data_IF_110363624225
#
_entry.id   IF_110363624225
#
_cell.length_a   1.000
_cell.length_b   1.000
_cell.length_c   1.000
_cell.angle_alpha   90.00
_cell.angle_beta   90.00
_cell.angle_gamma   90.00
#
_symmetry.space_group_name_H-M   'P 1'
#
loop_
_entity.id
_entity.type
_entity.pdbx_description
1 polymer ?
#
# COMPACT_ATOMS: atom_id res chain seq x y z
N UNK A 1 17.83 -5.44 3.87
CA UNK A 1 16.78 -5.77 3.13
C UNK A 1 16.30 -4.41 2.23
N UNK A 2 15.77 -4.61 0.96
CA UNK A 2 15.08 -3.68 0.28
C UNK A 2 13.74 -3.23 0.16
N UNK A 3 13.20 -2.42 0.70
CA UNK A 3 11.62 -1.89 0.70
C UNK A 3 11.02 -1.03 -0.90
N UNK A 4 10.09 -1.14 -1.48
CA UNK A 4 9.39 -0.37 -1.88
C UNK A 4 8.55 -0.16 -1.28
N UNK A 5 8.09 1.14 -0.99
CA UNK A 5 6.57 2.09 -0.22
C UNK A 5 6.33 3.03 -1.39
N UNK A 6 4.92 2.47 -1.87
CA UNK A 6 4.10 3.33 -2.89
C UNK A 6 2.99 4.37 -1.61
N UNK A 7 3.00 5.46 -2.60
CA UNK A 7 2.44 6.61 -1.42
C UNK A 7 2.69 6.42 0.03
N UNK A 8 3.98 6.97 -0.14
CA UNK A 8 4.49 7.09 1.28
C UNK A 8 4.92 8.46 1.20
N UNK A 9 4.77 9.54 0.71
CA UNK A 9 4.61 10.57 1.09
C UNK A 9 4.31 11.55 2.49
N UNK A 10 2.52 10.58 2.82
CA UNK A 10 1.72 10.71 3.71
C UNK A 10 1.27 9.98 4.52
N UNK A 11 0.26 9.76 5.57
CA UNK A 11 -0.64 9.02 5.86
C UNK A 11 -0.17 7.46 5.91
N UNK A 12 -1.04 6.91 5.67
CA UNK A 12 -0.70 5.37 5.72
C UNK A 12 0.96 4.45 5.47
N UNK A 13 1.04 5.45 4.07
CA UNK A 13 1.83 4.74 3.66
C UNK A 13 3.62 5.78 4.17
N UNK A 14 3.01 6.56 4.54
CA UNK A 14 4.77 7.23 5.98
C UNK A 14 4.86 6.31 6.81
N UNK A 15 3.89 6.36 7.33
CA UNK A 15 4.14 5.35 8.96
C UNK A 15 4.81 4.20 8.56
N UNK A 16 4.69 3.69 7.42
CA UNK A 16 4.96 2.22 7.24
C UNK A 16 6.04 2.30 6.83
N UNK A 17 6.45 3.30 5.82
CA UNK A 17 8.05 3.48 5.49
C UNK A 17 8.75 3.62 6.91
N UNK A 18 8.59 4.61 7.58
CA UNK A 18 8.85 5.06 9.37
C UNK A 18 9.37 3.80 9.75
N UNK A 19 8.51 2.85 9.98
CA UNK A 19 8.52 1.84 10.66
C UNK A 19 9.20 0.66 10.14
N UNK A 20 9.43 0.68 9.06
CA UNK A 20 10.38 -0.16 8.04
C UNK A 20 11.81 0.18 7.85
N UNK A 21 12.18 1.19 8.03
CA UNK A 21 13.56 2.15 8.32
C UNK A 21 14.16 1.77 10.03
N UNK A 22 13.25 2.04 11.25
CA UNK A 22 13.02 0.99 12.03
C UNK A 22 13.46 -0.63 12.07
N UNK A 23 13.06 -1.28 11.36
CA UNK A 23 13.18 -2.57 10.96
C UNK A 23 14.42 -3.08 9.92
N UNK A 24 15.15 -1.95 9.72
CA UNK A 24 16.68 -1.90 9.16
C UNK A 24 16.36 -2.29 7.54
N UNK A 25 15.38 -1.78 7.21
CA UNK A 25 15.07 -2.21 5.46
C UNK A 25 15.58 -0.62 5.02
N UNK A 26 16.56 -0.94 4.21
CA UNK A 26 16.29 0.24 2.73
C UNK A 26 15.05 0.55 1.93
N UNK A 27 15.17 1.51 1.76
CA UNK A 27 13.74 2.31 1.33
C UNK A 27 13.78 3.44 -0.21
N UNK A 28 13.45 2.84 -1.08
CA UNK A 28 12.49 3.09 -1.99
C UNK A 28 10.87 3.96 -1.89
N UNK A 29 10.99 5.23 -1.85
CA UNK A 29 9.83 5.97 -0.85
C UNK A 29 9.22 6.72 -2.31
N UNK A 30 8.28 6.24 -3.09
CA UNK A 30 7.53 6.14 -3.88
C UNK A 30 5.97 7.33 -3.69
N UNK A 31 5.91 8.24 -4.35
CA UNK A 31 4.99 9.09 -4.51
C UNK A 31 4.63 10.17 -5.64
N UNK A 32 3.81 11.79 -5.61
CA UNK A 32 3.72 12.50 -6.10
C UNK A 32 4.33 13.64 -5.48
N UNK A 33 4.25 13.95 -4.76
CA UNK A 33 4.86 15.36 -3.74
C UNK A 33 6.05 14.89 -3.65
N UNK A 34 7.00 15.54 -4.22
CA UNK A 34 8.37 14.84 -4.39
C UNK A 34 8.90 16.35 -2.86
N UNK A 35 8.40 17.33 -2.08
CA UNK A 35 8.86 17.77 -0.68
C UNK A 35 8.59 16.91 0.13
N UNK A 36 7.18 16.67 0.13
CA UNK A 36 6.93 15.49 1.18
C UNK A 36 7.80 14.19 0.90
N UNK A 37 7.80 14.03 0.37
CA UNK A 37 9.01 12.68 -0.58
C UNK A 37 10.56 12.75 0.45
N UNK A 38 10.86 13.58 0.51
CA UNK A 38 12.50 14.20 0.58
C UNK A 38 12.13 14.33 2.26
N UNK A 39 11.46 15.20 2.74
CA UNK A 39 10.92 15.16 4.57
C UNK A 39 11.02 14.05 4.97
N UNK A 40 10.15 13.04 4.33
CA UNK A 40 10.26 11.59 4.86
C UNK A 40 11.20 10.82 4.73
N UNK A 41 12.31 11.04 3.48
CA UNK A 41 13.75 10.09 3.70
C UNK A 41 14.58 10.94 4.01
N UNK A 42 14.63 12.11 4.63
CA UNK A 42 15.68 12.74 5.71
C UNK A 42 15.22 12.56 7.24
N UNK A 43 13.93 12.29 7.35
CA UNK A 43 13.93 11.53 8.65
C UNK A 43 14.01 10.18 8.70
N UNK A 44 13.72 9.37 7.96
CA UNK A 44 13.85 7.90 8.28
C UNK A 44 15.76 7.86 8.36
N UNK A 45 16.70 8.17 7.16
CA UNK A 45 17.76 8.19 7.27
C UNK A 45 18.26 8.79 8.39
N UNK A 46 17.69 9.72 8.96
CA UNK A 46 18.40 10.61 10.36
C UNK A 46 18.50 9.26 11.28
N UNK A 47 17.53 9.29 11.93
CA UNK A 47 16.59 8.45 12.91
C UNK A 47 17.24 6.68 13.11
N UNK A 48 17.73 6.26 11.57
CA UNK A 48 18.12 4.92 11.38
C UNK A 48 19.46 4.76 10.30
N UNK A 49 19.91 3.75 10.70
CA UNK A 49 21.14 3.61 9.81
C UNK A 49 21.00 2.22 8.92
N UNK A 50 20.20 3.50 7.92
CA UNK A 50 19.51 2.46 6.41
C UNK A 50 19.79 3.72 5.37
N UNK A 51 19.51 3.58 4.14
CA UNK A 51 19.87 3.96 3.34
C UNK A 51 18.10 4.28 2.60
N UNK A 52 17.44 5.70 2.19
CA UNK A 52 16.68 6.36 1.48
C UNK A 52 16.89 6.89 -0.02
N UNK A 53 15.79 6.44 -0.80
CA UNK A 53 16.30 7.59 -1.98
C UNK A 53 14.36 7.65 -2.29
N UNK A 54 14.03 8.83 -2.92
CA UNK A 54 12.75 9.44 -3.38
C UNK A 54 12.63 8.96 -4.73
N UNK A 55 11.61 8.81 -4.94
CA UNK A 55 11.48 8.52 -6.45
C UNK A 55 9.63 9.12 -6.51
N UNK A 56 10.00 10.39 -7.29
CA UNK A 56 8.60 11.00 -8.27
C UNK A 56 7.97 10.16 -9.29
N UNK A 57 6.60 9.93 -8.79
CA UNK A 57 5.92 9.13 -10.00
C UNK A 57 4.45 8.79 -9.69
N UNK A 58 4.10 9.74 -11.06
CA UNK A 58 2.29 9.54 -10.69
C UNK A 58 1.93 8.12 -11.59
N UNK A 59 1.60 7.07 -10.87
CA UNK A 59 0.95 5.84 -10.94
C UNK A 59 -0.40 5.87 -11.64
N UNK A 60 -0.92 6.93 -11.77
CA UNK A 60 -1.84 6.45 -13.20
C UNK A 60 -0.87 6.46 -14.51
N UNK A 61 0.19 6.85 -14.84
CA UNK A 61 0.71 6.37 -15.84
C UNK A 61 1.37 4.84 -15.90
N UNK A 62 0.97 3.98 -16.44
CA UNK A 62 1.73 2.81 -16.62
C UNK A 62 2.82 2.48 -16.96
N UNK A 63 4.07 3.27 -17.45
CA UNK A 63 5.42 3.54 -17.87
C UNK A 63 5.91 4.01 -16.58
N UNK A 64 5.32 4.56 -15.57
CA UNK A 64 6.01 4.56 -14.03
C UNK A 64 6.18 3.00 -12.76
N UNK A 65 5.20 1.88 -13.52
CA UNK A 65 5.23 0.91 -12.84
C UNK A 65 6.63 0.15 -12.72
N UNK A 66 7.26 0.14 -13.98
CA UNK A 66 7.90 -0.55 -14.13
C UNK A 66 9.25 0.44 -13.49
N UNK A 67 9.57 1.82 -14.01
CA UNK A 67 10.56 2.25 -13.89
C UNK A 67 10.68 2.26 -12.00
N UNK A 68 9.99 2.69 -11.27
CA UNK A 68 9.90 2.97 -10.05
C UNK A 68 10.75 1.70 -9.32
N UNK A 69 10.10 0.32 -9.77
CA UNK A 69 11.14 -0.91 -9.56
C UNK A 69 12.48 -0.69 -10.46
N UNK A 70 12.30 -0.54 -11.56
CA UNK A 70 14.32 -0.26 -12.36
C UNK A 70 15.17 0.43 -11.27
N UNK A 71 14.60 1.58 -10.86
CA UNK A 71 15.33 2.51 -9.96
C UNK A 71 15.15 2.05 -8.57
N UNK A 72 14.40 1.33 -7.82
CA UNK A 72 15.03 0.89 -6.81
C UNK A 72 15.67 -0.19 -6.55
N UNK A 73 15.94 -0.71 -7.73
CA UNK A 73 17.13 -2.16 -8.11
C UNK A 73 18.08 -1.59 -8.35
N UNK A 74 18.35 -0.38 -9.09
CA UNK A 74 19.14 0.09 -9.38
C UNK A 74 20.10 0.61 -8.28
N UNK A 75 19.27 1.70 -7.28
CA UNK A 75 20.05 1.85 -6.38
C UNK A 75 20.38 0.56 -5.09
N UNK A 76 19.65 -0.04 -4.99
CA UNK A 76 19.77 -1.22 -3.71
C UNK A 76 20.36 -2.70 -4.39
N UNK A 77 20.41 -3.26 -5.70
CA UNK A 77 21.14 -4.53 -6.20
C UNK A 77 19.91 -5.03 -5.99
N UNK A 78 18.62 -5.12 -5.29
CA UNK A 78 17.52 -6.04 -5.12
C UNK A 78 16.10 -5.62 -4.24
N UNK A 79 15.13 -6.47 -4.39
CA UNK A 79 14.21 -5.92 -4.16
C UNK A 79 13.34 -6.79 -2.76
N UNK A 80 12.99 -6.84 -1.60
CA UNK A 80 12.70 -8.09 -0.68
C UNK A 80 11.31 -7.70 -0.01
N UNK A 81 10.78 -6.45 -0.13
CA UNK A 81 9.59 -5.86 0.45
C UNK A 81 9.12 -5.66 -0.78
N UNK A 82 7.59 -5.31 -1.48
CA UNK A 82 7.28 -4.11 -2.17
C UNK A 82 5.68 -3.95 -1.16
N UNK A 83 5.25 -2.82 -1.18
CA UNK A 83 4.20 -2.31 -0.41
C UNK A 83 3.65 -1.29 -1.29
N UNK A 84 2.43 -1.76 -1.80
CA UNK A 84 1.38 -1.45 -2.88
C UNK A 84 0.31 -0.53 -1.77
N UNK A 85 0.80 0.73 -1.18
CA UNK A 85 -0.03 1.61 -0.59
C UNK A 85 -0.99 2.73 -1.03
N UNK A 86 -0.25 2.94 -1.93
CA UNK A 86 -0.74 4.28 -2.93
C UNK A 86 -1.90 3.82 -3.46
N UNK A 87 -2.58 5.05 -3.20
CA UNK A 87 -4.70 5.15 -3.62
C UNK A 87 -5.36 6.05 -3.30
N UNK A 88 -6.22 6.40 -3.60
CA UNK A 88 -7.10 7.75 -3.37
C UNK A 88 -8.42 7.06 -3.68
N UNK A 89 -9.29 7.70 -2.89
CA UNK A 89 -10.61 7.73 -2.59
C UNK A 89 -11.60 8.84 -3.80
N UNK A 90 -13.24 8.25 -3.86
CA UNK A 90 -13.75 8.79 -4.07
C UNK A 90 -15.27 8.88 -3.52
N UNK A 91 -15.70 9.81 -3.19
CA UNK A 91 -17.00 9.74 -3.02
C UNK A 91 -18.09 10.70 -3.87
N UNK A 92 -19.24 10.23 -4.20
CA UNK A 92 -20.06 10.98 -5.11
C UNK A 92 -21.09 9.73 -5.78
N UNK A 93 -22.32 10.45 -5.93
CA UNK A 93 -23.65 9.58 -6.48
C UNK A 93 -23.27 8.92 -7.55
N UNK A 94 -23.07 7.54 -8.00
CA UNK A 94 -23.09 6.72 -8.89
C UNK A 94 -23.77 6.97 -9.92
N UNK A 95 -24.68 7.96 -10.24
CA UNK A 95 -24.86 8.60 -11.65
C UNK A 95 -24.30 9.64 -12.12
N UNK A 96 -22.95 9.86 -11.12
CA UNK A 96 -22.27 11.83 -11.88
C UNK A 96 -20.98 11.13 -12.32
N UNK A 97 -20.52 9.75 -11.80
CA UNK A 97 -19.05 9.25 -11.47
C UNK A 97 -18.98 9.52 -13.53
N UNK A 98 -17.57 10.32 -14.07
CA UNK A 98 -17.48 10.16 -15.18
C UNK A 98 -16.52 9.00 -15.68
N UNK A 99 -16.20 8.95 -16.87
CA UNK A 99 -15.14 8.06 -17.48
C UNK A 99 -14.07 7.90 -17.05
N UNK A 100 -13.53 9.53 -16.84
CA UNK A 100 -12.22 9.48 -16.18
C UNK A 100 -12.08 9.84 -15.22
N UNK A 101 -12.97 10.11 -14.17
CA UNK A 101 -12.88 9.54 -12.71
C UNK A 101 -12.55 7.96 -12.61
N UNK A 102 -13.15 7.54 -12.99
CA UNK A 102 -13.29 5.66 -13.52
C UNK A 102 -11.60 5.40 -13.59
N UNK A 103 -11.43 5.65 -14.69
CA UNK A 103 -9.72 5.16 -15.45
C UNK A 103 -9.03 5.83 -14.79
N UNK A 104 -8.90 7.19 -13.58
CA UNK A 104 -8.09 7.27 -12.83
C UNK A 104 -7.68 6.85 -11.51
N UNK A 105 -9.54 5.94 -11.14
CA UNK A 105 -9.42 5.59 -9.70
C UNK A 105 -8.52 4.00 -9.53
N UNK A 106 -9.28 3.50 -11.13
CA UNK A 106 -8.68 2.23 -11.65
C UNK A 106 -7.00 2.19 -12.00
N UNK A 107 -6.65 3.12 -12.71
CA UNK A 107 -5.01 3.24 -12.80
C UNK A 107 -4.13 2.96 -11.48
N UNK A 108 -4.83 3.84 -10.32
CA UNK A 108 -3.87 4.17 -9.09
C UNK A 108 -4.06 2.92 -8.09
N UNK A 109 -5.59 2.53 -8.15
CA UNK A 109 -6.06 1.75 -6.71
C UNK A 109 -5.74 0.05 -7.21
N UNK A 110 -5.80 -0.53 -9.05
CA UNK A 110 -6.20 -1.73 -9.25
C UNK A 110 -4.98 -2.10 -10.15
N UNK A 111 -4.61 -1.31 -11.07
CA UNK A 111 -3.74 -1.12 -12.00
C UNK A 111 -2.07 -1.14 -12.14
N UNK A 112 -2.00 -0.40 -11.36
CA UNK A 112 -0.59 0.60 -10.74
C UNK A 112 -0.15 -0.68 -10.22
N UNK A 113 -0.61 -0.91 -8.85
CA UNK A 113 -0.45 -2.46 -8.06
C UNK A 113 -0.28 -3.72 -9.00
N UNK A 114 -0.95 -4.22 -9.52
CA UNK A 114 -1.01 -5.23 -10.94
C UNK A 114 0.69 -5.22 -11.48
N UNK A 115 0.74 -3.99 -12.01
CA UNK A 115 1.64 -4.14 -13.05
C UNK A 115 3.54 -3.92 -12.14
N UNK A 116 2.73 -2.69 -11.04
CA UNK A 116 4.26 -3.08 -10.07
C UNK A 116 5.29 -4.63 -9.82
N UNK A 117 3.48 -5.19 -9.38
CA UNK A 117 3.85 -6.84 -8.84
C UNK A 117 4.64 -7.32 -10.08
N UNK A 118 3.98 -7.01 -11.20
CA UNK A 118 4.50 -7.69 -12.11
C UNK A 118 5.97 -7.57 -12.49
N UNK A 119 6.11 -6.15 -12.58
CA UNK A 119 7.60 -5.50 -12.61
C UNK A 119 8.49 -6.28 -11.78
N UNK A 120 8.42 -6.50 -10.13
CA UNK A 120 8.36 -6.42 -9.10
C UNK A 120 9.33 -8.39 -8.51
N UNK A 121 8.52 -8.75 -9.63
CA UNK A 121 8.54 -10.66 -9.45
C UNK A 121 9.75 -11.11 -9.91
N UNK A 122 10.39 -10.56 -11.27
CA UNK A 122 11.90 -11.24 -11.58
C UNK A 122 12.95 -11.14 -10.13
N UNK A 123 12.74 -9.67 -9.42
CA UNK A 123 13.66 -9.35 -7.93
C UNK A 123 13.41 -10.30 -7.28
N UNK A 124 11.95 -10.00 -6.77
CA UNK A 124 11.65 -10.90 -5.45
C UNK A 124 11.87 -12.32 -5.62
N UNK A 125 11.45 -12.74 -6.67
CA UNK A 125 12.42 -14.35 -6.77
C UNK A 125 13.39 -14.94 -6.22
N UNK A 126 14.47 -13.90 -6.56
CA UNK A 126 16.21 -13.95 -6.13
C UNK A 126 16.35 -12.68 -4.50
N UNK A 127 15.15 -12.96 -3.85
CA UNK A 127 15.18 -12.49 -2.58
C UNK A 127 14.95 -14.21 -1.90
N UNK A 128 15.64 -14.00 -0.60
CA UNK A 128 15.56 -14.73 0.59
C UNK A 128 14.35 -14.64 1.61
N UNK A 129 13.96 -13.65 1.35
CA UNK A 129 12.48 -13.08 2.42
C UNK A 129 11.49 -12.31 1.62
N UNK A 130 11.53 -13.23 0.40
CA UNK A 130 10.15 -12.14 -0.40
C UNK A 130 8.69 -11.92 0.25
N UNK A 131 8.07 -10.76 0.14
CA UNK A 131 6.71 -10.18 0.65
C UNK A 131 6.54 -9.61 -0.44
N UNK A 132 5.19 -9.02 -0.51
CA UNK A 132 4.09 -8.21 -0.96
C UNK A 132 3.07 -7.48 -0.33
N UNK A 133 2.65 -6.81 0.20
CA UNK A 133 1.47 -6.44 0.97
C UNK A 133 1.27 -5.56 0.22
N UNK A 134 -0.23 -5.82 -0.02
CA UNK A 134 -0.98 -4.83 -0.91
C UNK A 134 -2.41 -4.62 0.28
N UNK A 135 -2.36 -3.00 0.60
CA UNK A 135 -2.62 -1.78 0.97
C UNK A 135 -4.51 -1.59 0.51
N UNK A 136 -5.17 -2.44 0.70
CA UNK A 136 -6.90 -2.52 -0.14
C UNK A 136 -7.83 -1.81 1.05
N UNK A 137 -8.71 -2.04 1.23
CA UNK A 137 -10.00 -1.21 2.18
C UNK A 137 -10.64 -2.44 2.50
N UNK A 138 -11.58 -2.00 3.92
CA UNK A 138 -12.65 -2.93 3.97
C UNK A 138 -13.83 -3.03 2.78
N UNK A 139 -13.91 -1.78 2.07
CA UNK A 139 -14.92 -1.78 0.88
C UNK A 139 -14.16 -2.49 -0.18
N UNK A 140 -13.26 -3.27 0.06
CA UNK A 140 -12.59 -3.78 -1.06
C UNK A 140 -13.84 -5.52 -0.73
N UNK A 141 -14.67 -5.36 0.25
CA UNK A 141 -15.48 -6.59 0.78
C UNK A 141 -16.56 -6.67 0.85
N UNK A 142 -16.88 -5.39 1.19
CA UNK A 142 -18.32 -4.58 1.42
C UNK A 142 -18.53 -3.40 0.80
N UNK A 143 -19.80 -2.35 0.33
CA UNK A 143 -19.99 -1.64 -0.55
C UNK A 143 -20.76 -0.85 0.91
N UNK A 144 -20.72 0.84 0.14
CA UNK A 144 -21.07 1.52 0.92
C UNK A 144 -22.00 2.94 -0.30
N UNK A 145 -22.83 3.40 0.18
CA UNK A 145 -23.62 4.32 -1.08
C UNK A 145 -22.28 5.38 -1.16
N UNK A 146 -22.63 6.29 -2.50
CA UNK A 146 -21.57 7.21 -2.52
C UNK A 146 -20.44 6.33 -3.02
N UNK A 147 -19.91 5.65 -3.19
CA UNK A 147 -17.95 4.36 -3.05
C UNK A 147 -18.11 3.60 -4.17
N UNK A 148 -18.67 3.97 -4.89
CA UNK A 148 -19.74 2.93 -6.37
C UNK A 148 -17.88 2.17 -6.88
N UNK A 149 -16.99 3.79 -7.47
CA UNK A 149 -15.99 3.40 -8.26
C UNK A 149 -15.10 3.30 -6.94
N UNK A 150 -14.83 4.09 -6.01
CA UNK A 150 -13.71 3.31 -5.13
C UNK A 150 -14.21 1.72 -4.58
N UNK A 151 -14.86 1.52 -4.12
CA UNK A 151 -15.43 0.00 -3.99
C UNK A 151 -14.79 -1.25 -5.28
N UNK A 152 -15.30 -0.90 -5.93
CA UNK A 152 -14.85 -1.36 -7.35
C UNK A 152 -13.55 -1.81 -7.45
N UNK A 153 -12.85 -0.27 -6.93
CA UNK A 153 -11.41 -0.60 -7.66
C UNK A 153 -10.42 -1.72 -6.43
N UNK A 154 -11.23 -0.97 -4.86
CA UNK A 154 -10.86 -1.80 -3.87
C UNK A 154 -11.10 -3.57 -4.05
N UNK A 155 -12.04 -3.75 -4.43
CA UNK A 155 -12.27 -5.28 -4.69
C UNK A 155 -11.73 -5.86 -6.15
N UNK A 156 -11.08 -5.38 -6.84
CA UNK A 156 -10.51 -5.54 -8.50
C UNK A 156 -9.10 -5.67 -7.37
N UNK A 157 -8.34 -5.16 -6.54
CA UNK A 157 -7.38 -5.15 -5.76
C UNK A 157 -7.10 -6.44 -5.09
N UNK A 158 -8.52 -6.46 -4.61
CA UNK A 158 -8.80 -7.77 -3.49
C UNK A 158 -8.56 -9.32 -4.22
N UNK A 159 -9.68 -9.08 -5.51
CA UNK A 159 -9.58 -10.43 -6.53
C UNK A 159 -8.02 -10.44 -7.17
N UNK A 160 -7.29 -9.69 -7.08
CA UNK A 160 -5.88 -9.56 -8.02
C UNK A 160 -5.00 -10.14 -6.63
N UNK A 161 -5.20 -9.60 -5.55
CA UNK A 161 -4.15 -10.18 -5.17
C UNK A 161 -4.19 -11.64 -3.96
N UNK A 162 -5.36 -12.10 -4.37
CA UNK A 162 -5.79 -13.49 -3.65
C UNK A 162 -5.42 -14.45 -4.87
N UNK A 163 -5.16 -14.10 -6.61
CA UNK A 163 -4.98 -14.60 -7.31
C UNK A 163 -3.09 -14.59 -7.51
N UNK A 164 -2.93 -13.81 -7.13
CA UNK A 164 -1.20 -13.20 -7.18
C UNK A 164 -0.75 -13.99 -6.60
N UNK A 165 -1.15 -14.65 -4.52
CA UNK A 165 -0.83 -15.47 -4.15
C UNK A 165 -0.14 -16.57 -4.17
N UNK A 166 -1.26 -17.20 -4.84
CA UNK A 166 -1.39 -18.77 -5.47
C UNK A 166 -0.58 -18.80 -6.56
N UNK A 167 -0.34 -17.67 -7.77
CA UNK A 167 0.74 -18.05 -8.20
C UNK A 167 1.97 -17.82 -8.23
N UNK A 168 2.43 -17.07 -6.82
CA UNK A 168 3.23 -16.93 -6.30
C UNK A 168 4.11 -17.54 -5.16
N UNK A 169 3.86 -18.30 -4.90
CA UNK A 169 3.31 -19.26 -4.00
C UNK A 169 4.50 -19.83 -3.76
N UNK A 170 4.67 -21.24 -5.10
CA UNK A 170 5.61 -21.68 -5.41
C UNK A 170 7.40 -21.23 -5.63
N UNK A 171 7.37 -19.77 -5.70
CA UNK A 171 8.72 -19.16 -5.38
C UNK A 171 8.98 -18.27 -4.09
N UNK A 172 8.21 -18.90 -3.39
CA UNK A 172 8.54 -18.46 -1.71
C UNK A 172 7.80 -17.14 -1.46
N UNK A 173 7.49 -16.50 -1.85
CA UNK A 173 7.03 -15.52 -2.13
C UNK A 173 5.44 -15.10 -0.65
N UNK A 174 5.59 -14.29 0.11
CA UNK A 174 4.47 -14.14 0.69
C UNK A 174 4.33 -13.10 0.22
N UNK A 175 2.34 -13.19 -0.33
CA UNK A 175 1.72 -12.27 -0.36
C UNK A 175 0.53 -11.63 0.61
N UNK A 176 0.44 -10.66 1.15
CA UNK A 176 -0.53 -10.34 2.47
C UNK A 176 -1.43 -9.03 1.42
N UNK A 177 -2.88 -9.32 2.11
CA UNK A 177 -3.74 -8.15 2.12
C UNK A 177 -4.04 -7.71 3.27
N UNK A 178 -3.67 -6.20 3.78
CA UNK A 178 -4.10 -5.24 4.66
C UNK A 178 -5.65 -4.43 4.18
N UNK A 179 -6.87 -4.71 4.97
CA UNK A 179 -7.78 -3.84 4.30
C UNK A 179 -8.21 -3.51 6.02
N UNK A 180 -7.53 -2.03 5.75
CA UNK A 180 -8.45 -1.15 7.08
C UNK A 180 -9.40 -0.89 6.58
N UNK A 181 -10.30 -0.56 7.87
CA UNK A 181 -11.42 0.55 7.70
C UNK A 181 -10.93 2.11 7.55
N UNK A 182 -11.83 2.62 8.00
CA UNK A 182 -11.56 4.68 8.43
C UNK A 182 -10.67 4.73 9.16
N UNK A 183 -9.20 5.12 8.99
CA UNK A 183 -8.22 5.27 9.27
C UNK A 183 -7.39 6.66 9.36
N UNK A 184 -6.97 7.39 10.24
CA UNK A 184 -6.69 8.31 11.00
C UNK A 184 -6.07 9.37 9.54
N UNK A 185 -6.40 9.69 8.39
CA UNK A 185 -5.97 10.45 7.33
C UNK A 185 -6.45 11.26 6.88
N UNK A 186 -5.94 12.32 5.60
CA UNK A 186 -6.46 13.81 5.70
C UNK A 186 -7.39 12.53 3.90
N UNK A 187 -7.40 11.36 3.45
CA UNK A 187 -8.31 11.35 2.42
C UNK A 187 -9.58 10.71 3.94
N UNK A 188 -9.51 10.51 4.81
CA UNK A 188 -10.75 10.03 5.57
C UNK A 188 -11.38 10.87 6.04
N UNK A 189 -10.74 12.19 6.48
CA UNK A 189 -10.69 13.40 7.15
C UNK A 189 -11.87 14.22 6.08
N UNK A 190 -11.62 14.31 4.49
CA UNK A 190 -12.06 15.04 3.63
C UNK A 190 -13.94 13.96 3.41
N UNK A 191 -13.29 12.60 3.43
CA UNK A 191 -14.41 11.87 2.91
C UNK A 191 -15.54 11.67 4.42
N UNK A 192 -15.52 11.49 4.57
CA UNK A 192 -16.07 11.14 6.23
C UNK A 192 -15.96 12.29 7.52
N UNK A 193 -16.37 13.63 7.20
CA UNK A 193 -15.72 14.36 8.09
C UNK A 193 -16.70 14.29 9.58
N UNK A 194 -18.12 13.21 9.37
CA UNK A 194 -19.14 13.13 9.98
C UNK A 194 -18.50 11.82 11.03
N UNK A 195 -17.66 11.28 11.00
CA UNK A 195 -16.57 10.54 12.01
C UNK A 195 -15.47 11.27 12.92
N UNK A 196 -16.00 11.02 14.35
CA UNK A 196 -15.03 11.98 15.33
C UNK A 196 -13.39 11.26 14.90
N UNK A 197 -12.43 11.96 14.99
CA UNK A 197 -11.42 11.45 14.81
C UNK A 197 -10.34 10.50 15.61
N UNK A 198 -11.28 10.52 17.27
CA UNK A 198 -10.60 9.87 18.18
C UNK A 198 -11.23 7.82 18.03
N UNK A 199 -12.25 8.53 17.18
CA UNK A 199 -12.58 6.52 16.79
C UNK A 199 -12.08 5.85 15.65
N UNK A 200 -11.27 6.99 14.95
CA UNK A 200 -10.71 6.34 13.57
C UNK A 200 -9.29 5.12 14.20
N UNK A 201 -9.23 4.31 13.39
CA UNK A 201 -7.73 3.56 13.19
C UNK A 201 -6.52 4.57 13.29
N UNK A 202 -5.47 4.35 13.85
CA UNK A 202 -4.60 5.18 14.09
C UNK A 202 -3.43 4.46 12.59
N UNK A 203 -2.72 5.56 11.99
CA UNK A 203 -1.99 4.80 11.13
C UNK A 203 -0.82 3.80 11.10
N UNK A 204 -0.47 4.25 12.70
CA UNK A 204 0.60 3.31 13.41
C UNK A 204 -0.16 1.74 13.42
N UNK A 205 -1.33 1.78 13.52
CA UNK A 205 -1.84 0.30 13.76
C UNK A 205 -1.70 -0.40 12.81
N UNK A 206 -1.69 0.11 11.03
CA UNK A 206 -1.53 -0.33 10.31
C UNK A 206 0.20 -0.66 9.61
N UNK A 207 1.12 0.56 10.65
CA UNK A 207 2.12 -0.17 10.67
C UNK A 207 3.20 -1.13 11.59
N UNK A 208 2.31 -1.37 12.52
CA UNK A 208 2.41 -2.53 13.58
C UNK A 208 2.58 -3.53 12.96
N UNK A 209 1.07 -4.05 11.79
CA UNK A 209 0.89 -5.66 11.09
C UNK A 209 1.79 -5.66 10.37
N UNK A 210 2.32 -4.31 9.43
CA UNK A 210 3.52 -4.60 8.43
C UNK A 210 4.38 -5.13 9.13
N UNK A 211 5.05 -4.74 10.65
CA UNK A 211 6.00 -4.68 11.30
C UNK A 211 6.32 -6.64 11.63
N UNK A 212 5.01 -6.60 12.30
CA UNK A 212 4.55 -8.19 12.10
C UNK A 212 4.76 -8.82 11.39
N UNK A 213 4.17 -8.75 9.90
CA UNK A 213 4.39 -9.82 8.90
C UNK A 213 5.51 -9.60 8.46
N UNK A 214 6.75 -8.17 9.04
CA UNK A 214 7.74 -8.79 8.09
C UNK A 214 8.74 -9.14 9.20
N UNK A 215 8.74 -9.09 10.19
CA UNK A 215 9.63 -9.72 11.58
C UNK A 215 9.34 -11.15 12.13
N UNK A 216 8.29 -11.71 11.60
CA UNK A 216 7.62 -13.10 12.19
C UNK A 216 8.68 -13.79 11.60
N UNK A 217 8.47 -15.02 12.13
CA UNK A 217 9.74 -16.00 12.09
C UNK A 217 8.49 -17.48 12.17
N UNK A 218 8.89 -18.30 11.21
CA UNK A 218 7.78 -19.76 10.96
C UNK A 218 6.99 -20.04 9.77
N UNK A 219 6.62 -20.94 9.59
CA UNK A 219 5.84 -21.64 8.41
C UNK A 219 4.32 -20.99 8.11
N UNK A 220 3.59 -20.42 9.27
CA UNK A 220 2.51 -20.07 9.03
C UNK A 220 2.41 -19.03 8.12
N UNK A 221 1.66 -18.31 7.54
CA UNK A 221 1.06 -17.26 6.86
C UNK A 221 -0.38 -16.71 7.01
N UNK A 222 -0.02 -15.38 7.32
CA UNK A 222 -1.46 -14.35 7.48
C UNK A 222 -1.98 -13.94 6.09
N UNK A 223 -2.87 -14.55 5.06
CA UNK A 223 -3.23 -13.70 3.81
C UNK A 223 -3.83 -12.72 4.26
N UNK A 224 -4.63 -12.10 4.85
CA UNK A 224 -5.38 -10.93 5.10
C UNK A 224 -5.46 -10.44 6.36
N UNK A 225 -5.78 -9.47 6.53
CA UNK A 225 -6.19 -8.41 7.70
C UNK A 225 -7.47 -7.77 7.58
N UNK A 226 -8.54 -8.09 8.03
CA UNK A 226 -9.16 -7.09 8.03
C UNK A 226 -9.86 -6.34 9.30
N UNK A 227 -9.38 -5.03 8.94
CA UNK A 227 -9.56 -3.95 10.44
C UNK A 227 -10.42 -3.10 10.38
N UNK A 228 -11.47 -3.46 11.28
CA UNK A 228 -12.13 -2.52 11.55
C UNK A 228 -11.86 -1.71 12.96
N UNK A 229 -12.85 -0.22 12.96
CA UNK A 229 -12.92 0.70 14.32
C UNK A 229 -13.56 -0.21 15.18
N UNK A 230 -12.73 0.11 16.03
CA UNK A 230 -13.80 -0.41 17.49
C UNK A 230 -15.28 0.07 17.61
N UNK A 231 -15.79 0.98 17.07
CA UNK A 231 -16.88 1.40 17.46
C UNK A 231 -17.42 0.86 16.45
N UNK A 232 -17.29 0.33 14.98
CA UNK A 232 -17.78 -0.04 14.63
C UNK A 232 -18.72 -1.51 15.01
N UNK A 233 -19.99 -2.35 13.68
CA UNK A 233 -20.30 -3.01 14.31
C UNK A 233 -19.17 -4.41 14.32
N UNK A 234 -19.23 -5.40 14.98
CA UNK A 234 -18.36 -6.40 15.03
C UNK A 234 -19.36 -7.62 14.23
N UNK A 235 -18.34 -7.74 12.86
CA UNK A 235 -18.24 -9.05 11.88
C UNK A 235 -19.58 -8.55 10.93
N UNK A 236 -19.64 -7.24 11.10
CA UNK A 236 -20.77 -6.69 9.91
C UNK A 236 -19.40 -6.40 8.65
#
# INVERSE_FOLDING_TARGET
>A
MTALVTGASKGIGRVIAEQLAADGYDLALVGRDTASLEEVKEAVSENHDIKAISIEADLSDISSCSRIVEETVKAFGGLDLLVNCAGFSHKGSFTTVTPEEWDRIFAVNARAPFFISQAALPYLKRSEKPIVINVASVVGFKGYADQSVYSSSKHALTGFTKVFAKEVQPFGIRVHLISPGGVATEMVKKMRPDINADELIQPEEIAEIVHFLVTRKGNGTIDQFYIRRFSGLAFD
#
